data_IF_494580261004
#
_entry.id   IF_494580261004
#
_cell.length_a   1.000
_cell.length_b   1.000
_cell.length_c   1.000
_cell.angle_alpha   90.00
_cell.angle_beta   90.00
_cell.angle_gamma   90.00
#
_symmetry.space_group_name_H-M   'P 1'
#
loop_
_entity.id
_entity.type
_entity.pdbx_description
1 polymer ?
#
# COMPACT_ATOMS: atom_id res chain seq x y z
N UNK A 1 21.08 -23.95 -57.02
CA UNK A 1 21.76 -23.73 -55.39
C UNK A 1 20.62 -23.94 -54.43
N UNK A 2 20.38 -24.68 -53.48
CA UNK A 2 19.58 -24.53 -52.19
C UNK A 2 20.43 -24.19 -51.09
N UNK A 3 19.94 -23.19 -50.63
CA UNK A 3 20.70 -22.75 -49.05
C UNK A 3 19.49 -23.10 -47.93
N UNK A 4 19.49 -24.41 -47.37
CA UNK A 4 18.88 -24.93 -46.14
C UNK A 4 19.49 -23.88 -45.19
N UNK A 5 18.67 -22.98 -44.90
CA UNK A 5 18.48 -22.26 -43.43
C UNK A 5 17.64 -22.81 -42.38
N UNK A 6 18.59 -23.85 -41.95
CA UNK A 6 18.07 -24.14 -40.91
C UNK A 6 18.01 -23.94 -39.56
N UNK A 7 16.82 -22.76 -39.17
CA UNK A 7 16.22 -22.69 -37.76
C UNK A 7 16.13 -23.93 -36.62
N UNK A 8 17.45 -23.82 -36.40
CA UNK A 8 17.54 -24.90 -35.45
C UNK A 8 16.71 -24.25 -34.10
N UNK A 9 15.53 -24.20 -33.57
CA UNK A 9 15.63 -23.88 -32.49
C UNK A 9 16.14 -24.67 -31.08
N UNK A 10 16.95 -23.65 -30.36
CA UNK A 10 18.18 -24.26 -29.00
C UNK A 10 17.06 -23.95 -27.96
N UNK A 11 15.60 -24.95 -28.30
CA UNK A 11 15.25 -24.96 -26.98
C UNK A 11 16.23 -26.03 -25.83
N UNK A 12 17.07 -25.51 -25.51
CA UNK A 12 18.18 -26.12 -24.16
C UNK A 12 17.02 -26.28 -22.85
N UNK A 13 17.47 -27.64 -23.08
CA UNK A 13 16.37 -28.13 -21.74
C UNK A 13 16.91 -27.40 -20.66
N UNK A 14 16.06 -26.63 -19.82
CA UNK A 14 16.31 -26.30 -18.80
C UNK A 14 17.04 -26.68 -17.66
N UNK A 15 18.27 -26.52 -17.51
CA UNK A 15 18.76 -27.21 -16.24
C UNK A 15 17.77 -27.25 -14.62
N UNK A 16 18.61 -27.88 -13.73
CA UNK A 16 17.66 -28.12 -13.12
C UNK A 16 17.60 -26.80 -11.77
N UNK A 17 18.67 -26.17 -12.47
CA UNK A 17 18.61 -24.64 -11.20
C UNK A 17 17.72 -23.88 -11.99
N UNK A 18 17.68 -24.18 -13.57
CA UNK A 18 16.57 -23.12 -14.05
C UNK A 18 15.17 -22.91 -13.94
N UNK A 19 14.90 -24.47 -13.59
CA UNK A 19 13.04 -25.03 -13.20
C UNK A 19 12.89 -24.63 -11.81
N UNK A 20 14.21 -24.42 -10.82
CA UNK A 20 13.81 -24.42 -9.74
C UNK A 20 13.62 -22.58 -9.55
N UNK A 21 14.65 -21.54 -10.09
CA UNK A 21 14.35 -20.17 -10.38
C UNK A 21 13.10 -19.44 -11.19
N UNK A 22 13.25 -20.06 -11.86
CA UNK A 22 11.52 -20.23 -12.86
C UNK A 22 10.47 -20.38 -11.79
N UNK A 23 10.45 -21.56 -10.95
CA UNK A 23 9.19 -21.64 -9.82
C UNK A 23 9.15 -20.86 -9.03
N UNK A 24 10.54 -20.40 -8.37
CA UNK A 24 10.70 -19.37 -7.87
C UNK A 24 9.86 -17.78 -8.37
N UNK A 25 10.46 -17.23 -9.00
CA UNK A 25 9.94 -16.54 -9.36
C UNK A 25 8.60 -16.41 -9.91
N UNK A 26 7.63 -17.40 -10.75
CA UNK A 26 7.00 -17.51 -10.59
C UNK A 26 5.92 -17.64 -9.53
N UNK A 27 6.34 -18.55 -8.05
CA UNK A 27 6.13 -18.15 -6.53
C UNK A 27 5.63 -17.15 -6.29
N UNK A 28 6.69 -16.21 -6.18
CA UNK A 28 6.59 -14.40 -5.83
C UNK A 28 5.61 -13.77 -6.62
N UNK A 29 5.43 -13.73 -8.23
CA UNK A 29 4.34 -13.34 -8.68
C UNK A 29 3.01 -13.80 -8.52
N UNK A 30 2.91 -15.13 -8.00
CA UNK A 30 1.35 -14.90 -6.98
C UNK A 30 1.02 -15.05 -6.17
N UNK A 31 2.20 -14.72 -5.21
CA UNK A 31 1.68 -14.02 -3.81
C UNK A 31 1.99 -12.74 -3.93
N UNK A 32 2.50 -12.10 -5.05
CA UNK A 32 2.37 -10.73 -4.81
C UNK A 32 1.51 -10.35 -6.18
N UNK A 33 0.96 -10.91 -7.01
CA UNK A 33 -0.98 -10.64 -7.20
C UNK A 33 -1.66 -11.13 -5.72
N UNK A 34 -1.73 -11.91 -5.30
CA UNK A 34 -2.56 -12.38 -4.59
C UNK A 34 -2.76 -11.23 -3.30
N UNK A 35 -1.34 -10.72 -2.65
CA UNK A 35 -1.61 -9.65 -1.89
C UNK A 35 -1.87 -8.46 -2.36
N UNK A 36 -2.13 -8.23 -3.90
CA UNK A 36 -3.12 -6.85 -4.17
C UNK A 36 -4.36 -7.08 -4.29
N UNK A 37 -5.01 -8.38 -4.69
CA UNK A 37 -5.87 -9.00 -4.45
C UNK A 37 -6.65 -8.83 -3.13
N UNK A 38 -6.18 -9.54 -2.04
CA UNK A 38 -6.26 -9.23 -0.77
C UNK A 38 -6.48 -7.75 -0.22
N UNK A 39 -5.75 -7.24 -0.47
CA UNK A 39 -5.65 -5.75 -0.93
C UNK A 39 -7.01 -4.84 -1.17
N UNK A 40 -7.13 -5.29 -2.18
CA UNK A 40 -8.56 -5.07 -2.86
C UNK A 40 -9.78 -5.17 -2.13
N UNK A 41 -9.58 -6.58 -1.84
CA UNK A 41 -10.92 -7.03 -1.11
C UNK A 41 -11.02 -6.84 0.64
N UNK A 42 -9.71 -6.07 1.09
CA UNK A 42 -10.10 -5.29 2.64
C UNK A 42 -11.14 -4.34 2.36
N UNK A 43 -12.09 -4.55 3.41
CA UNK A 43 -12.97 -2.93 3.38
C UNK A 43 -12.21 -1.86 3.27
N UNK A 44 -11.93 -1.53 2.04
CA UNK A 44 -11.56 0.18 2.40
C UNK A 44 -12.88 0.92 2.52
N UNK A 45 -12.35 2.02 3.72
CA UNK A 45 -13.24 2.71 4.18
C UNK A 45 -14.70 3.09 3.67
N UNK A 46 -14.74 2.75 2.32
CA UNK A 46 -16.03 2.63 1.10
C UNK A 46 -16.16 3.71 1.08
N UNK A 47 -15.21 5.56 1.21
CA UNK A 47 -15.79 6.91 1.30
C UNK A 47 -15.23 7.29 -0.28
N UNK A 48 -16.52 8.29 -0.97
CA UNK A 48 -15.85 8.83 -1.72
C UNK A 48 -15.72 10.61 -1.35
N UNK A 49 -14.20 10.85 -1.74
CA UNK A 49 -13.66 11.91 -1.09
C UNK A 49 -13.34 13.08 -2.53
N UNK A 50 -14.25 13.98 -2.30
CA UNK A 50 -13.95 15.36 -3.02
C UNK A 50 -12.35 15.81 -3.23
N UNK A 51 -11.89 15.93 -4.25
CA UNK A 51 -10.79 16.62 -3.52
C UNK A 51 -11.27 18.45 -3.67
N UNK A 52 -10.75 18.91 -2.57
CA UNK A 52 -11.64 20.03 -1.95
C UNK A 52 -10.45 21.06 -2.86
N UNK A 53 -10.56 21.64 -3.47
CA UNK A 53 -9.69 22.69 -3.90
C UNK A 53 -8.29 23.14 -3.64
N UNK A 54 -8.36 22.96 -2.37
CA UNK A 54 -6.78 23.53 -1.86
C UNK A 54 -6.46 23.20 -0.51
N UNK A 55 -7.33 21.76 0.60
CA UNK A 55 -6.43 22.19 1.41
C UNK A 55 -7.10 20.18 2.58
N UNK A 56 -8.37 20.13 2.36
CA UNK A 56 -9.13 19.26 3.05
C UNK A 56 -9.62 18.19 1.97
N UNK A 57 -9.50 17.00 2.15
CA UNK A 57 -10.42 16.05 1.56
C UNK A 57 -12.03 15.96 2.04
N UNK A 58 -12.92 16.28 1.31
CA UNK A 58 -14.32 16.40 2.25
C UNK A 58 -14.52 15.36 1.72
N UNK A 59 -15.28 14.24 2.75
CA UNK A 59 -16.27 13.10 2.65
C UNK A 59 -17.47 13.07 1.94
N UNK A 60 -18.00 12.39 0.86
CA UNK A 60 -19.08 13.01 0.31
C UNK A 60 -19.73 11.47 0.31
N UNK A 61 -19.48 10.10 -0.04
CA UNK A 61 -20.68 9.41 -0.11
C UNK A 61 -19.84 7.81 0.88
N UNK A 62 -20.62 7.33 1.18
CA UNK A 62 -20.09 5.74 1.68
C UNK A 62 -20.88 5.01 0.62
N UNK A 63 -20.07 4.66 -0.37
CA UNK A 63 -20.14 3.76 -1.08
C UNK A 63 -20.37 1.95 -0.38
N UNK A 64 -19.75 1.82 0.16
CA UNK A 64 -20.08 0.46 1.00
C UNK A 64 -21.69 0.37 1.37
N UNK A 65 -22.20 1.15 2.11
CA UNK A 65 -23.84 1.63 2.87
C UNK A 65 -22.92 0.75 4.58
N UNK A 66 -21.39 0.51 4.49
CA UNK A 66 -21.33 -0.05 5.92
C UNK A 66 -21.41 0.96 7.28
N UNK A 67 -21.77 0.53 8.33
CA UNK A 67 -22.04 1.26 9.48
C UNK A 67 -20.64 2.05 9.45
N UNK A 68 -20.51 3.59 9.72
CA UNK A 68 -19.37 4.04 10.09
C UNK A 68 -19.90 5.67 10.79
N UNK A 69 -18.28 5.61 11.33
CA UNK A 69 -19.27 7.23 12.11
C UNK A 69 -18.85 8.53 11.63
N UNK A 70 -18.24 8.41 10.15
CA UNK A 70 -18.24 9.11 9.32
C UNK A 70 -19.71 9.67 8.61
N UNK A 71 -19.73 11.08 8.39
CA UNK A 71 -20.83 11.99 8.03
C UNK A 71 -20.34 12.41 6.25
N UNK A 72 -21.54 12.81 5.84
CA UNK A 72 -21.18 13.53 4.41
C UNK A 72 -21.01 14.77 4.36
N UNK A 73 -19.83 15.61 4.33
CA UNK A 73 -19.68 16.86 4.69
C UNK A 73 -18.02 16.79 5.80
N UNK A 74 -17.96 15.65 6.32
CA UNK A 74 -16.64 15.54 7.44
C UNK A 74 -15.59 15.69 6.45
N UNK A 75 -14.36 16.62 6.77
CA UNK A 75 -13.22 16.97 6.46
C UNK A 75 -12.10 15.93 6.82
N UNK A 76 -11.09 15.24 5.76
CA UNK A 76 -9.83 14.87 6.51
C UNK A 76 -8.99 15.42 6.86
N UNK A 77 -8.87 15.35 8.05
CA UNK A 77 -7.77 16.53 8.76
C UNK A 77 -6.26 15.89 8.86
N UNK A 78 -6.52 14.31 9.26
CA UNK A 78 -5.46 13.74 9.21
C UNK A 78 -5.39 12.26 8.96
N UNK A 79 -4.23 11.98 8.63
CA UNK A 79 -3.84 10.34 8.38
C UNK A 79 -2.80 9.70 9.29
N UNK A 80 -3.02 8.57 10.08
CA UNK A 80 -2.53 7.73 10.88
C UNK A 80 -2.29 8.93 12.10
N UNK A 81 -2.71 9.92 12.39
CA UNK A 81 -2.33 11.12 13.06
C UNK A 81 -0.96 12.15 12.29
N UNK A 82 -0.89 11.85 11.24
CA UNK A 82 0.01 12.89 10.38
C UNK A 82 -1.11 13.49 9.82
N UNK A 83 -0.94 15.06 10.29
CA UNK A 83 -1.94 16.63 9.26
C UNK A 83 -1.69 16.49 7.49
N UNK A 84 -3.15 16.49 7.36
CA UNK A 84 -3.32 16.28 5.67
C UNK A 84 -2.49 17.13 5.10
N UNK A 85 -2.27 18.59 5.27
CA UNK A 85 -1.19 19.58 4.67
C UNK A 85 0.21 18.77 4.83
N UNK A 86 1.05 18.28 5.83
CA UNK A 86 2.17 17.57 5.91
C UNK A 86 2.36 16.43 4.73
N UNK A 87 1.43 15.87 5.01
CA UNK A 87 1.18 14.50 3.73
C UNK A 87 1.28 15.15 2.50
N UNK A 88 0.44 16.46 1.96
CA UNK A 88 0.95 16.72 0.75
C UNK A 88 2.03 17.50 0.90
N UNK A 89 2.45 18.01 1.26
CA UNK A 89 4.15 17.86 1.19
C UNK A 89 4.96 17.65 1.01
N UNK A 90 4.98 16.11 1.62
CA UNK A 90 5.59 15.23 0.72
C UNK A 90 5.02 14.57 -0.72
N UNK A 91 4.04 14.24 -0.86
CA UNK A 91 3.46 14.16 -1.74
C UNK A 91 3.97 15.10 -2.90
N UNK A 92 3.81 16.70 -2.73
CA UNK A 92 4.52 17.36 -3.57
C UNK A 92 6.13 17.25 -3.83
N UNK A 93 7.34 17.31 -2.94
CA UNK A 93 8.00 16.69 -2.93
C UNK A 93 8.89 15.59 -3.51
N UNK A 94 7.74 14.34 -3.65
CA UNK A 94 7.64 13.06 -3.82
C UNK A 94 8.93 12.52 -2.77
N UNK A 95 8.62 12.94 -1.95
CA UNK A 95 9.52 12.50 -0.78
C UNK A 95 8.35 11.14 -0.23
N UNK A 96 9.13 9.72 0.36
CA UNK A 96 8.36 8.56 0.48
C UNK A 96 7.82 9.13 2.00
N UNK A 97 6.83 9.19 2.31
CA UNK A 97 5.91 9.72 3.61
C UNK A 97 6.45 8.75 4.93
N UNK A 98 6.71 9.16 5.76
CA UNK A 98 7.22 8.52 7.10
C UNK A 98 6.42 7.50 7.96
N UNK A 99 5.17 7.28 7.38
CA UNK A 99 4.43 6.46 7.87
C UNK A 99 4.53 5.29 7.43
N UNK A 100 5.90 4.87 6.46
CA UNK A 100 6.04 3.40 6.33
C UNK A 100 6.93 2.79 7.72
N UNK A 101 7.37 3.49 8.47
CA UNK A 101 8.46 3.10 9.44
C UNK A 101 7.84 2.65 11.06
N UNK A 102 6.91 3.05 11.43
CA UNK A 102 6.42 3.63 12.91
C UNK A 102 5.79 2.10 13.42
N UNK A 103 6.60 1.05 13.17
CA UNK A 103 5.85 -0.49 13.66
C UNK A 103 7.20 -0.61 15.02
N UNK A 104 7.04 -0.53 16.09
CA UNK A 104 7.78 -1.30 17.09
C UNK A 104 8.24 0.03 17.57
N UNK A 105 7.37 0.72 18.43
CA UNK A 105 8.28 1.69 19.50
C UNK A 105 7.15 2.11 20.54
N UNK A 106 7.28 0.75 21.43
CA UNK A 106 6.39 1.34 22.75
C UNK A 106 6.62 1.75 23.73
N UNK A 107 6.23 3.63 23.47
CA UNK A 107 6.53 3.96 24.74
C UNK A 107 5.56 3.38 26.30
N UNK A 108 6.38 2.78 27.24
CA UNK A 108 5.73 2.50 28.15
C UNK A 108 6.18 4.00 28.76
N UNK A 109 4.76 4.58 28.82
CA UNK A 109 4.60 5.47 29.78
C UNK A 109 4.59 5.35 31.38
N UNK A 110 6.10 4.85 31.58
CA UNK A 110 6.05 5.07 32.92
C UNK A 110 5.69 6.06 33.92
N UNK A 111 4.25 5.41 34.88
CA UNK A 111 3.25 6.29 35.39
C UNK A 111 4.72 6.94 36.55
N UNK A 112 5.02 7.81 37.13
CA UNK A 112 5.98 7.86 38.35
C UNK A 112 5.47 8.96 38.71
N UNK A 113 3.78 7.84 39.76
CA UNK A 113 3.49 9.00 41.07
C UNK A 113 4.34 8.55 42.07
N UNK A 114 4.72 9.98 42.34
CA UNK A 114 5.29 10.36 43.75
C UNK A 114 5.24 11.39 44.41
N UNK A 115 4.18 11.45 45.47
CA UNK A 115 3.34 12.39 46.32
C UNK A 115 5.07 12.64 47.15
N UNK A 116 4.75 13.61 48.43
CA UNK A 116 5.79 13.87 49.50
C UNK A 116 6.79 14.93 49.28
N UNK A 117 6.38 15.84 49.55
CA UNK A 117 6.13 16.18 50.96
C UNK A 117 5.44 18.16 50.87
#
# INVERSE_FOLDING_TARGET
MPEQSGHRSVFSRPGRSAGVTLGLVLLLLIVSAGQKAYRLSLPTDGWRTAAASDETPVFQENLLGLPSALRPGDHLLAVQGVPMPELMGWAVRLDPSPCTTRRGSGSSTRWSGRGQR
#
